data_IF_081816536976
#
_entry.id   IF_081816536976
#
_cell.length_a   1.000
_cell.length_b   1.000
_cell.length_c   1.000
_cell.angle_alpha   90.00
_cell.angle_beta   90.00
_cell.angle_gamma   90.00
#
_symmetry.space_group_name_H-M   'P 1'
#
loop_
_entity.id
_entity.type
_entity.pdbx_description
1 polymer ?
#
# COMPACT_ATOMS: atom_id res chain seq x y z
N UNK A 1 -8.37 6.75 -32.32
CA UNK A 1 -7.73 5.24 -31.65
C UNK A 1 -8.43 4.13 -31.09
N UNK A 2 -8.56 2.81 -31.10
CA UNK A 2 -9.17 2.07 -30.89
C UNK A 2 -8.58 0.96 -29.51
N UNK A 3 -9.03 1.00 -28.12
CA UNK A 3 -8.36 0.36 -27.39
C UNK A 3 -9.42 -0.58 -26.32
N UNK A 4 -8.79 -1.36 -25.51
CA UNK A 4 -9.84 -2.22 -24.80
C UNK A 4 -9.95 -1.77 -23.31
N UNK A 5 -11.26 -1.40 -23.09
CA UNK A 5 -11.40 -0.91 -21.71
C UNK A 5 -11.29 -1.50 -20.78
N UNK A 6 -10.59 -1.65 -19.74
CA UNK A 6 -10.12 -2.74 -18.26
C UNK A 6 -11.26 -2.94 -17.94
N UNK A 7 -12.10 -2.44 -17.38
CA UNK A 7 -14.12 -2.73 -16.89
C UNK A 7 -14.52 -3.28 -17.20
N UNK A 8 -14.23 -2.89 -18.45
CA UNK A 8 -15.65 -3.92 -19.60
C UNK A 8 -15.31 -5.12 -20.05
N UNK A 9 -14.04 -5.03 -20.55
CA UNK A 9 -13.32 -5.65 -21.55
C UNK A 9 -14.21 -5.81 -22.91
N UNK A 10 -14.51 -4.51 -23.22
CA UNK A 10 -14.82 -4.03 -24.45
C UNK A 10 -14.08 -3.40 -25.04
N UNK A 11 -14.22 -3.16 -26.45
CA UNK A 11 -13.24 -2.21 -27.77
C UNK A 11 -14.04 -0.92 -27.76
N UNK A 12 -13.55 0.17 -27.00
CA UNK A 12 -14.04 1.48 -26.91
C UNK A 12 -13.03 2.66 -28.09
N UNK A 13 -14.06 3.33 -29.00
CA UNK A 13 -13.30 4.01 -29.94
C UNK A 13 -13.36 5.21 -29.51
N UNK A 14 -12.13 5.62 -29.46
CA UNK A 14 -11.09 7.02 -29.09
C UNK A 14 -11.21 8.20 -30.36
N UNK A 15 -11.48 9.25 -30.01
CA UNK A 15 -10.98 10.60 -31.28
C UNK A 15 -9.63 10.38 -31.09
N UNK A 16 -9.09 10.89 -32.59
CA UNK A 16 -7.36 11.02 -32.31
C UNK A 16 -7.18 12.51 -31.67
N UNK A 17 -8.14 13.50 -30.89
CA UNK A 17 -7.55 14.30 -29.88
C UNK A 17 -7.92 14.24 -28.34
N UNK A 18 -8.32 12.58 -28.15
CA UNK A 18 -9.12 12.61 -26.72
C UNK A 18 -8.63 11.22 -26.65
N UNK A 19 -7.09 10.67 -26.92
CA UNK A 19 -6.28 9.58 -26.61
C UNK A 19 -5.69 9.34 -25.06
N UNK A 20 -6.80 8.97 -24.01
CA UNK A 20 -6.24 8.68 -22.59
C UNK A 20 -4.80 7.98 -22.64
N UNK A 21 -4.37 8.02 -21.58
CA UNK A 21 -3.08 7.30 -20.53
C UNK A 21 -3.49 5.81 -21.53
N UNK A 22 -2.63 4.88 -21.92
CA UNK A 22 -2.91 3.53 -22.44
C UNK A 22 -0.98 2.74 -22.40
N UNK A 23 -1.26 1.36 -21.67
CA UNK A 23 -0.47 0.63 -21.58
C UNK A 23 -0.39 -0.69 -22.94
N UNK A 24 0.54 -0.95 -23.70
CA UNK A 24 0.15 -1.96 -25.32
C UNK A 24 0.70 -3.02 -24.27
N UNK A 25 -0.59 -4.43 -24.39
CA UNK A 25 -0.55 -5.27 -23.76
C UNK A 25 0.43 -6.05 -24.38
N UNK A 26 1.63 -6.53 -24.22
CA UNK A 26 2.41 -7.25 -24.70
C UNK A 26 2.01 -8.71 -25.67
N UNK A 27 2.32 -8.71 -27.01
CA UNK A 27 2.11 -9.57 -27.89
C UNK A 27 2.79 -11.01 -27.58
N UNK A 28 2.83 -11.84 -27.39
CA UNK A 28 3.18 -13.41 -27.59
C UNK A 28 1.97 -14.20 -28.90
N UNK A 29 2.23 -13.94 -29.73
CA UNK A 29 1.33 -14.73 -30.47
C UNK A 29 1.40 -16.27 -30.64
N UNK A 30 0.40 -16.73 -29.63
CA UNK A 30 0.12 -18.36 -28.98
C UNK A 30 -1.21 -18.50 -30.67
N UNK A 31 -1.81 -19.82 -30.27
CA UNK A 31 -2.51 -20.69 -30.84
C UNK A 31 -3.85 -20.22 -30.26
N UNK A 32 -5.16 -19.72 -31.00
CA UNK A 32 -6.20 -19.61 -30.53
C UNK A 32 -6.41 -17.92 -29.84
N UNK A 33 -5.44 -17.29 -30.36
CA UNK A 33 -5.71 -15.39 -30.21
C UNK A 33 -6.67 -14.72 -30.49
N UNK A 34 -7.36 -13.82 -29.50
CA UNK A 34 -8.74 -13.20 -29.79
C UNK A 34 -8.26 -11.98 -30.57
N UNK A 35 -8.95 -11.93 -31.59
CA UNK A 35 -8.71 -10.54 -33.21
C UNK A 35 -9.82 -10.14 -32.68
N UNK A 36 -9.73 -9.01 -33.21
CA UNK A 36 -11.23 -7.81 -33.51
C UNK A 36 -12.37 -8.07 -33.85
N UNK A 37 -12.27 -9.26 -34.64
CA UNK A 37 -13.88 -9.93 -34.88
C UNK A 37 -14.56 -10.76 -33.69
N UNK A 38 -13.52 -11.04 -32.54
CA UNK A 38 -14.11 -12.07 -31.42
C UNK A 38 -14.81 -11.05 -30.43
N UNK A 39 -13.92 -9.92 -30.27
CA UNK A 39 -14.35 -9.07 -29.34
C UNK A 39 -15.76 -8.58 -29.11
N UNK A 40 -16.37 -9.20 -28.43
CA UNK A 40 -17.61 -9.20 -28.18
C UNK A 40 -18.50 -10.55 -28.18
N UNK A 41 -17.87 -11.11 -28.70
CA UNK A 41 -18.83 -12.66 -29.19
C UNK A 41 -17.72 -13.54 -28.06
N UNK A 42 -19.58 -14.32 -27.09
CA UNK A 42 -18.63 -15.39 -26.25
C UNK A 42 -18.04 -16.37 -26.73
N UNK A 43 -18.01 -16.78 -28.29
CA UNK A 43 -16.45 -17.59 -28.93
C UNK A 43 -15.45 -16.75 -28.62
N UNK A 44 -14.96 -15.46 -28.30
CA UNK A 44 -13.50 -14.79 -27.90
C UNK A 44 -13.21 -15.85 -26.36
N UNK A 45 -14.32 -15.88 -25.23
CA UNK A 45 -14.13 -16.28 -24.12
C UNK A 45 -13.46 -17.71 -23.71
N UNK A 46 -13.53 -18.39 -25.09
CA UNK A 46 -13.35 -19.89 -25.15
C UNK A 46 -11.72 -20.36 -25.96
N UNK A 47 -11.19 -18.67 -26.15
CA UNK A 47 -10.00 -18.84 -26.89
C UNK A 47 -8.64 -18.46 -25.55
N UNK A 48 -7.62 -19.26 -26.00
CA UNK A 48 -6.76 -19.35 -25.10
C UNK A 48 -5.84 -17.52 -24.09
N UNK A 49 -5.74 -16.67 -25.81
CA UNK A 49 -5.63 -15.82 -25.87
C UNK A 49 -6.47 -15.00 -24.86
N UNK A 50 -7.61 -14.67 -24.66
CA UNK A 50 -9.04 -14.29 -23.75
C UNK A 50 -8.32 -14.33 -22.19
N UNK A 51 -7.23 -15.67 -21.77
CA UNK A 51 -7.26 -15.60 -20.43
C UNK A 51 -5.76 -14.44 -20.45
N UNK A 52 -5.76 -13.65 -21.25
CA UNK A 52 -4.75 -12.59 -21.01
C UNK A 52 -5.37 -11.24 -20.49
N UNK A 53 -6.60 -11.36 -21.50
CA UNK A 53 -7.82 -10.30 -21.06
C UNK A 53 -8.44 -9.90 -19.64
N UNK A 54 -8.36 -10.91 -19.60
CA UNK A 54 -9.38 -11.50 -18.14
C UNK A 54 -8.51 -11.09 -17.18
N UNK A 55 -6.91 -11.75 -17.58
CA UNK A 55 -5.99 -11.53 -16.57
C UNK A 55 -5.63 -9.67 -16.12
N UNK A 56 -5.72 -9.21 -17.31
CA UNK A 56 -5.32 -7.73 -17.17
C UNK A 56 -6.76 -7.20 -16.31
N UNK A 57 -7.89 -7.39 -16.54
CA UNK A 57 -9.15 -6.98 -16.61
C UNK A 57 -8.77 -7.39 -14.84
N UNK A 58 -8.51 -8.84 -14.44
CA UNK A 58 -8.36 -8.65 -12.94
C UNK A 58 -7.25 -7.90 -12.18
N UNK A 59 -6.11 -7.93 -12.49
CA UNK A 59 -5.13 -6.68 -12.07
C UNK A 59 -5.88 -5.30 -12.21
N UNK A 60 -6.66 -4.83 -13.05
CA UNK A 60 -7.00 -3.43 -12.65
C UNK A 60 -7.72 -3.47 -11.94
N UNK A 61 -8.63 -4.56 -11.75
CA UNK A 61 -9.83 -4.55 -10.56
C UNK A 61 -9.38 -4.43 -9.00
N UNK A 62 -8.22 -6.03 -8.92
CA UNK A 62 -7.79 -5.88 -7.80
C UNK A 62 -6.87 -4.71 -7.00
N UNK A 63 -6.05 -4.54 -8.12
CA UNK A 63 -5.29 -3.10 -7.52
C UNK A 63 -5.49 -1.55 -7.72
N UNK A 64 -7.17 -1.77 -8.17
CA UNK A 64 -7.79 -0.57 -8.76
C UNK A 64 -7.12 0.68 -8.98
N UNK A 65 -6.87 0.03 -10.67
CA UNK A 65 -6.74 0.82 -11.86
C UNK A 65 -7.55 1.78 -12.38
N UNK A 66 -8.29 2.56 -11.27
CA UNK A 66 -9.35 3.82 -11.71
C UNK A 66 -8.35 4.49 -10.84
N UNK A 67 -7.16 4.82 -10.08
CA UNK A 67 -6.24 5.69 -10.52
C UNK A 67 -5.22 5.47 -12.20
N UNK A 68 -4.98 7.17 -12.51
CA UNK A 68 -4.18 7.19 -13.45
C UNK A 68 -3.05 6.20 -14.01
N UNK A 69 -2.24 5.58 -14.38
CA UNK A 69 -0.81 5.11 -14.73
C UNK A 69 0.25 5.94 -14.15
N UNK A 70 0.37 7.48 -14.29
CA UNK A 70 1.06 8.67 -13.64
C UNK A 70 1.10 8.40 -12.35
N UNK A 71 0.10 8.14 -11.70
CA UNK A 71 0.56 8.06 -9.95
C UNK A 71 0.66 6.89 -9.26
N UNK A 72 0.85 5.71 -10.06
CA UNK A 72 1.43 4.41 -9.98
C UNK A 72 2.95 4.55 -9.58
N UNK A 73 3.31 4.22 -8.81
CA UNK A 73 4.76 4.16 -7.98
C UNK A 73 5.39 2.90 -9.16
N UNK A 74 6.80 2.96 -9.50
CA UNK A 74 7.61 2.35 -10.39
C UNK A 74 7.48 0.83 -9.72
N UNK A 75 7.84 0.74 -8.47
CA UNK A 75 7.82 -0.59 -7.68
C UNK A 75 6.33 -1.38 -7.68
N UNK A 76 5.31 -0.51 -7.68
CA UNK A 76 3.91 -1.33 -8.17
C UNK A 76 3.62 -1.93 -9.05
N UNK A 77 4.38 -0.99 -10.36
CA UNK A 77 4.42 -1.05 -11.50
C UNK A 77 4.90 -2.28 -11.97
N UNK A 78 5.92 -2.58 -10.94
CA UNK A 78 7.34 -3.48 -11.08
C UNK A 78 6.48 -4.87 -10.54
N UNK A 79 5.88 -4.72 -9.80
CA UNK A 79 5.08 -5.98 -9.08
C UNK A 79 4.27 -6.33 -10.49
N UNK A 80 3.73 -6.14 -10.93
CA UNK A 80 2.47 -6.57 -12.08
C UNK A 80 3.12 -7.64 -12.78
N UNK A 81 3.96 -7.03 -12.81
CA UNK A 81 5.53 -8.46 -13.83
C UNK A 81 5.98 -9.29 -12.94
N UNK A 82 5.39 -9.70 -12.04
CA UNK A 82 6.89 -10.31 -10.40
C UNK A 82 6.56 -11.81 -11.23
N UNK A 83 5.40 -12.54 -11.43
CA UNK A 83 4.90 -13.58 -11.61
C UNK A 83 5.28 -13.80 -13.15
N UNK A 84 6.06 -13.14 -14.37
CA UNK A 84 5.58 -13.07 -15.62
C UNK A 84 6.89 -14.09 -15.52
N UNK A 85 6.53 -15.14 -16.88
CA UNK A 85 7.52 -15.74 -17.32
C UNK A 85 7.88 -15.92 -18.95
N UNK A 86 8.80 -15.61 -19.29
CA UNK A 86 9.09 -15.42 -20.66
C UNK A 86 9.68 -15.93 -21.28
N UNK A 87 9.78 -16.49 -22.73
CA UNK A 87 11.17 -17.35 -23.38
C UNK A 87 11.81 -17.12 -23.59
N UNK A 88 12.01 -15.90 -23.59
CA UNK A 88 13.87 -15.13 -23.20
C UNK A 88 13.68 -14.50 -22.38
N UNK A 89 14.54 -14.52 -22.13
CA UNK A 89 15.10 -13.56 -20.55
C UNK A 89 14.74 -11.79 -20.72
N UNK A 90 15.48 -11.66 -21.87
CA UNK A 90 14.82 -10.22 -22.04
C UNK A 90 13.73 -9.30 -22.68
N UNK A 91 13.04 -10.73 -22.65
CA UNK A 91 11.21 -10.20 -23.16
C UNK A 91 10.60 -10.17 -21.39
N UNK A 92 11.49 -10.01 -20.90
CA UNK A 92 11.17 -9.74 -19.14
C UNK A 92 10.93 -8.67 -19.16
N UNK A 93 12.32 -7.63 -19.53
CA UNK A 93 12.69 -6.22 -19.80
C UNK A 93 11.10 -6.03 -20.80
N UNK A 94 11.59 -6.43 -21.99
CA UNK A 94 11.18 -5.28 -23.25
C UNK A 94 9.17 -5.50 -22.97
N UNK A 95 8.91 -6.12 -22.36
CA UNK A 95 7.13 -6.29 -22.12
C UNK A 95 6.87 -5.23 -21.52
N UNK A 96 7.78 -4.59 -20.33
CA UNK A 96 7.43 -3.87 -19.43
C UNK A 96 7.69 -2.13 -20.22
N UNK A 97 7.91 -2.39 -21.28
CA UNK A 97 8.54 -0.86 -22.06
C UNK A 97 7.43 0.29 -22.30
N UNK A 98 6.06 -0.33 -22.44
CA UNK A 98 5.06 0.07 -22.39
C UNK A 98 4.52 0.83 -21.14
N UNK A 99 4.38 -0.20 -20.37
CA UNK A 99 4.20 0.52 -18.82
C UNK A 99 4.49 1.30 -17.71
N UNK A 100 6.30 1.69 -18.39
CA UNK A 100 6.90 2.83 -18.17
C UNK A 100 7.63 4.27 -19.30
N UNK A 101 6.31 3.97 -20.28
CA UNK A 101 6.58 4.89 -21.10
C UNK A 101 7.90 4.81 -21.84
N UNK A 102 8.78 3.68 -21.86
CA UNK A 102 10.07 3.89 -22.41
C UNK A 102 10.24 3.29 -23.03
N UNK A 103 11.28 4.13 -23.82
CA UNK A 103 11.65 3.34 -25.18
C UNK A 103 13.15 3.35 -25.36
N UNK A 104 13.78 1.53 -25.52
CA UNK A 104 14.98 1.07 -25.73
C UNK A 104 15.12 0.22 -27.09
N UNK A 105 16.34 0.20 -27.74
CA UNK A 105 16.78 -0.84 -28.28
C UNK A 105 16.21 -2.27 -28.27
N UNK A 106 15.41 -2.60 -28.75
CA UNK A 106 15.70 -4.19 -28.70
C UNK A 106 17.01 -5.06 -28.75
N UNK A 107 17.68 -5.95 -27.85
CA UNK A 107 19.28 -6.65 -28.13
C UNK A 107 18.75 -7.93 -27.66
N UNK A 108 18.45 -8.67 -28.60
CA UNK A 108 18.24 -10.36 -28.40
C UNK A 108 19.26 -10.90 -28.06
N UNK A 109 19.50 -11.58 -26.92
CA UNK A 109 20.91 -12.44 -26.55
C UNK A 109 21.61 -11.44 -25.62
N UNK A 110 21.37 -10.48 -24.60
CA UNK A 110 21.29 -9.66 -23.56
C UNK A 110 21.50 -10.55 -22.49
N UNK A 111 20.53 -11.18 -22.73
CA UNK A 111 19.60 -11.92 -21.14
C UNK A 111 19.17 -10.78 -20.45
N UNK A 112 19.82 -11.15 -18.93
CA UNK A 112 19.34 -10.17 -17.78
C UNK A 112 19.74 -8.94 -17.91
N UNK A 113 20.87 -8.29 -18.76
CA UNK A 113 21.29 -7.26 -18.75
C UNK A 113 19.93 -6.45 -19.40
N UNK A 114 19.07 -6.94 -20.20
CA UNK A 114 17.80 -5.63 -20.71
C UNK A 114 17.14 -5.23 -19.35
N UNK A 115 17.02 -5.80 -18.97
CA UNK A 115 16.41 -5.43 -16.94
C UNK A 115 17.21 -4.32 -16.73
N UNK A 116 18.20 -4.45 -16.35
CA UNK A 116 19.08 -3.59 -16.20
C UNK A 116 19.06 -2.20 -16.63
N UNK A 117 19.04 -1.96 -18.10
CA UNK A 117 19.09 -1.26 -19.25
C UNK A 117 17.69 -0.21 -19.16
N UNK A 118 16.70 -1.40 -18.80
CA UNK A 118 15.10 -0.92 -18.84
C UNK A 118 15.11 0.11 -17.33
N UNK A 119 15.88 -0.64 -16.16
CA UNK A 119 15.88 0.20 -14.62
C UNK A 119 16.48 1.68 -15.13
N UNK A 120 17.79 1.63 -15.92
CA UNK A 120 18.54 2.99 -16.09
C UNK A 120 18.08 3.72 -16.91
N UNK A 121 17.20 3.39 -18.01
CA UNK A 121 16.17 4.47 -18.53
C UNK A 121 15.13 4.89 -17.92
N UNK A 122 14.33 4.21 -17.06
CA UNK A 122 13.16 4.40 -15.83
C UNK A 122 13.99 5.22 -14.93
N UNK A 123 15.23 5.42 -14.46
CA UNK A 123 16.07 6.70 -13.99
C UNK A 123 16.73 7.98 -14.72
N UNK A 124 16.20 8.12 -16.06
CA UNK A 124 17.03 9.31 -16.45
C UNK A 124 15.45 10.17 -17.00
N UNK A 125 14.22 9.20 -16.64
CA UNK A 125 12.95 10.13 -16.81
C UNK A 125 12.20 10.48 -15.72
N UNK A 126 12.50 9.76 -14.12
CA UNK A 126 11.67 9.12 -12.94
C UNK A 126 12.24 9.97 -11.76
N UNK A 127 12.24 10.45 -11.21
CA UNK A 127 12.37 10.60 -9.76
C UNK A 127 11.63 9.78 -8.96
N UNK A 128 10.77 8.81 -8.95
CA UNK A 128 10.16 8.02 -8.34
C UNK A 128 11.16 6.78 -7.92
N UNK A 129 11.96 7.57 -6.44
CA UNK A 129 12.75 6.27 -5.98
C UNK A 129 12.26 4.89 -5.43
N UNK A 130 11.01 4.26 -5.89
CA UNK A 130 10.40 3.60 -5.65
C UNK A 130 11.03 2.14 -6.60
N UNK A 131 11.87 2.73 -7.42
CA UNK A 131 12.44 1.73 -8.32
C UNK A 131 13.36 1.18 -7.41
N UNK A 132 13.79 1.46 -6.43
CA UNK A 132 15.09 0.66 -5.43
C UNK A 132 14.54 -0.10 -4.44
N UNK A 133 12.72 0.01 -4.28
CA UNK A 133 12.24 -0.64 -3.32
C UNK A 133 11.82 -2.27 -3.44
N UNK A 134 12.86 -2.46 -3.72
CA UNK A 134 12.63 -4.16 -4.10
C UNK A 134 13.59 -5.02 -2.98
N UNK A 135 13.33 -6.31 -2.99
CA UNK A 135 13.61 -7.04 -1.91
C UNK A 135 14.30 -8.22 -2.43
N UNK A 136 15.66 -8.21 -1.60
CA UNK A 136 17.18 -8.67 -2.60
C UNK A 136 16.65 -10.22 -2.14
N UNK A 137 16.29 -11.44 -3.01
CA UNK A 137 16.27 -13.25 -3.30
C UNK A 137 17.59 -13.65 -2.76
N UNK A 138 18.95 -12.94 -2.82
CA UNK A 138 19.95 -13.92 -3.15
C UNK A 138 21.07 -12.98 -2.52
N UNK A 139 22.00 -13.32 -2.08
CA UNK A 139 23.06 -12.55 -1.63
C UNK A 139 24.41 -11.62 -2.51
N UNK A 140 24.05 -11.56 -3.35
CA UNK A 140 24.56 -10.51 -4.43
C UNK A 140 23.41 -9.24 -4.53
N UNK A 141 23.27 -8.42 -3.64
CA UNK A 141 22.92 -7.35 -4.29
C UNK A 141 23.38 -6.16 -5.03
N UNK A 142 23.41 -5.36 -5.90
CA UNK A 142 23.21 -4.29 -6.81
C UNK A 142 22.40 -3.32 -5.67
N UNK A 143 22.56 -2.04 -6.87
CA UNK A 143 21.70 -1.13 -6.68
C UNK A 143 20.44 -1.24 -7.10
N UNK A 144 20.10 -2.12 -8.23
CA UNK A 144 19.24 -2.57 -9.17
C UNK A 144 18.45 -3.55 -8.97
N UNK A 145 17.53 -3.96 -9.51
CA UNK A 145 16.85 -5.05 -9.53
C UNK A 145 17.34 -6.15 -10.50
N UNK A 146 17.85 -7.34 -10.27
CA UNK A 146 17.58 -8.38 -10.95
C UNK A 146 16.50 -8.77 -11.93
N UNK A 147 15.64 -9.01 -11.19
CA UNK A 147 13.93 -8.86 -12.36
C UNK A 147 13.15 -8.33 -11.59
N UNK A 148 12.04 -8.55 -12.45
CA UNK A 148 10.68 -7.74 -11.93
C UNK A 148 10.17 -8.63 -10.67
N UNK A 149 10.54 -9.98 -10.17
CA UNK A 149 10.03 -10.52 -9.30
C UNK A 149 10.78 -10.54 -7.77
N UNK A 150 11.67 -9.90 -7.70
CA UNK A 150 12.18 -8.75 -6.39
C UNK A 150 11.13 -7.65 -6.10
N UNK A 151 10.25 -7.13 -6.52
CA UNK A 151 8.73 -6.11 -6.74
C UNK A 151 7.39 -6.86 -6.22
N UNK A 152 7.64 -8.21 -5.90
CA UNK A 152 6.09 -9.14 -5.48
C UNK A 152 5.84 -8.42 -4.45
N UNK A 153 6.74 -8.45 -3.63
CA UNK A 153 5.74 -7.35 -1.85
C UNK A 153 5.57 -6.22 -1.76
N UNK A 154 5.96 -5.25 -3.27
CA UNK A 154 5.93 -3.99 -3.74
C UNK A 154 4.18 -3.50 -4.01
N UNK A 155 3.72 -4.53 -4.06
CA UNK A 155 2.35 -4.32 -4.39
C UNK A 155 1.96 -3.58 -2.99
N UNK A 156 0.97 -2.50 -3.53
CA UNK A 156 0.17 -1.86 -2.52
C UNK A 156 -1.72 -2.31 -2.97
N UNK A 157 -1.44 -3.57 -2.39
CA UNK A 157 -3.11 -4.11 -2.84
C UNK A 157 -4.08 -3.23 -1.73
N UNK A 158 -5.41 -3.18 -1.45
CA UNK A 158 -6.03 -2.89 -0.31
C UNK A 158 -5.55 -3.50 0.79
N UNK A 159 -4.24 -4.31 1.02
CA UNK A 159 -3.48 -4.72 2.14
C UNK A 159 -2.38 -3.78 2.20
N UNK A 160 -2.05 -2.87 1.41
CA UNK A 160 -0.74 -2.14 2.04
C UNK A 160 -1.08 -1.39 3.64
N UNK A 161 -2.54 -1.08 3.58
CA UNK A 161 -3.04 -1.42 5.28
C UNK A 161 -2.55 -2.32 6.12
N UNK A 162 -2.76 -3.55 5.51
CA UNK A 162 -2.51 -4.57 6.39
C UNK A 162 -0.74 -4.87 6.61
N UNK A 163 -0.23 -4.63 5.59
CA UNK A 163 0.89 -4.46 5.83
C UNK A 163 1.69 -3.49 6.74
N UNK A 164 1.46 -2.50 6.22
CA UNK A 164 1.33 -1.47 7.63
C UNK A 164 0.74 -1.69 9.10
N UNK A 165 -0.06 -2.38 8.82
CA UNK A 165 -1.06 -2.53 9.88
C UNK A 165 -0.01 -3.47 10.82
N UNK A 166 0.77 -4.84 10.01
CA UNK A 166 1.66 -5.80 10.55
C UNK A 166 2.89 -5.10 11.12
N UNK A 167 3.26 -4.40 10.25
CA UNK A 167 4.68 -3.63 10.45
C UNK A 167 4.40 -3.02 12.22
N UNK A 168 3.12 -2.04 12.12
CA UNK A 168 3.03 -1.24 13.12
C UNK A 168 2.01 -2.12 14.20
N UNK A 169 2.15 -3.19 14.30
CA UNK A 169 2.01 -3.62 15.37
C UNK A 169 3.24 -4.85 15.69
N UNK A 170 4.36 -4.90 14.98
CA UNK A 170 4.93 -5.81 15.44
C UNK A 170 6.21 -4.52 15.61
N UNK A 171 6.08 -3.38 15.64
CA UNK A 171 6.90 -2.17 15.86
C UNK A 171 7.84 -2.00 14.98
N UNK A 172 8.10 -2.42 13.68
CA UNK A 172 8.81 -2.35 13.10
C UNK A 172 9.32 -1.38 11.98
N UNK A 173 9.87 -0.21 12.90
CA UNK A 173 9.70 1.09 12.28
C UNK A 173 10.45 1.51 10.95
N UNK A 174 11.17 0.22 10.62
CA UNK A 174 12.04 0.54 9.10
C UNK A 174 11.22 0.62 7.81
N UNK A 175 10.25 -0.88 8.43
CA UNK A 175 8.83 -0.98 7.60
C UNK A 175 8.12 -0.14 7.56
N UNK A 176 7.80 0.43 8.58
CA UNK A 176 6.41 1.43 8.74
C UNK A 176 7.02 2.53 7.99
N UNK A 177 8.46 2.92 8.18
CA UNK A 177 8.77 4.71 7.72
C UNK A 177 8.46 4.26 5.84
N UNK A 178 9.20 3.02 5.57
CA UNK A 178 9.29 3.02 4.09
C UNK A 178 8.03 2.71 3.64
N UNK A 179 6.72 1.77 4.61
CA UNK A 179 5.54 2.04 3.65
C UNK A 179 4.57 3.18 3.91
N UNK A 180 5.05 4.45 4.54
CA UNK A 180 4.09 5.53 4.79
C UNK A 180 5.17 6.26 3.59
N UNK A 181 6.42 6.66 3.10
CA UNK A 181 7.06 7.00 2.39
C UNK A 181 6.61 6.45 0.78
N UNK A 182 6.10 5.78 0.90
CA UNK A 182 5.65 4.90 -0.42
C UNK A 182 4.06 5.12 -0.49
N UNK A 183 3.13 5.97 0.08
CA UNK A 183 1.73 6.17 0.48
C UNK A 183 1.59 6.99 -0.86
N UNK A 184 0.52 6.94 -1.44
CA UNK A 184 0.21 7.89 -2.27
C UNK A 184 -0.26 9.12 -1.89
N UNK A 185 0.13 10.25 -2.74
CA UNK A 185 -0.19 11.71 -1.74
C UNK A 185 -1.44 11.95 -1.58
N UNK A 186 -1.76 12.33 -0.15
CA UNK A 186 -2.84 12.70 0.53
C UNK A 186 -3.42 11.40 1.26
N UNK A 187 -2.88 10.03 1.15
CA UNK A 187 -3.30 8.72 2.55
C UNK A 187 -2.52 8.28 2.96
N UNK A 188 -1.35 9.50 3.32
CA UNK A 188 -0.64 9.24 4.26
C UNK A 188 -0.59 9.08 5.79
N UNK A 189 -1.23 10.67 5.70
CA UNK A 189 -1.89 10.74 6.67
C UNK A 189 -2.58 9.80 7.68
N UNK A 190 -3.92 9.43 6.71
CA UNK A 190 -4.79 8.41 7.22
C UNK A 190 -3.67 7.13 7.54
N UNK A 191 -3.09 6.61 6.98
CA UNK A 191 -2.16 5.55 7.22
C UNK A 191 -1.12 5.80 8.53
N UNK A 192 -0.52 6.99 8.50
CA UNK A 192 0.42 7.25 9.35
C UNK A 192 -0.66 7.52 11.05
N UNK A 193 -1.95 7.65 10.97
CA UNK A 193 -3.05 7.43 12.14
C UNK A 193 -3.26 6.31 12.28
N UNK A 194 -3.11 5.60 11.48
CA UNK A 194 -3.53 4.11 11.49
C UNK A 194 -2.17 3.36 12.34
N UNK A 195 -0.83 3.60 12.08
CA UNK A 195 0.41 2.81 12.37
C UNK A 195 0.31 3.22 13.87
N UNK A 196 -0.20 4.51 14.50
CA UNK A 196 0.01 5.68 15.86
C UNK A 196 -1.02 3.66 16.90
N UNK A 197 -2.03 3.79 16.68
CA UNK A 197 -2.80 3.48 17.48
C UNK A 197 -2.68 1.79 17.52
N UNK A 198 -2.30 1.21 16.14
CA UNK A 198 -1.58 0.19 16.16
C UNK A 198 -0.31 -0.33 16.90
N UNK A 199 0.66 0.53 16.92
CA UNK A 199 2.14 0.28 17.87
C UNK A 199 1.77 0.84 18.70
N UNK A 200 0.36 1.38 19.70
CA UNK A 200 -0.12 1.74 20.65
C UNK A 200 -0.75 0.54 21.21
N UNK A 201 -1.11 -0.09 20.72
CA UNK A 201 -2.00 -1.61 20.95
C UNK A 201 -0.70 -2.77 21.38
N UNK A 202 0.28 -2.94 20.47
CA UNK A 202 1.49 -3.17 20.46
C UNK A 202 2.55 -2.90 21.83
N UNK A 203 2.29 -1.71 22.14
CA UNK A 203 3.51 -1.35 23.28
C UNK A 203 4.74 -0.66 22.75
N UNK A 204 4.90 0.10 21.29
CA UNK A 204 5.90 0.28 21.27
C UNK A 204 6.20 1.72 20.61
N UNK A 205 6.69 1.89 21.97
CA UNK A 205 7.06 3.62 22.00
C UNK A 205 7.98 3.88 20.83
N UNK A 206 9.11 3.79 21.14
CA UNK A 206 10.30 3.92 19.68
C UNK A 206 9.34 4.85 18.71
N UNK A 207 8.43 3.81 18.18
CA UNK A 207 7.81 3.55 16.99
C UNK A 207 6.47 4.93 17.13
N UNK A 208 6.24 5.24 17.82
CA UNK A 208 4.99 6.39 18.62
C UNK A 208 6.06 7.66 18.56
N UNK A 209 6.91 7.64 19.25
CA UNK A 209 7.86 8.99 19.14
C UNK A 209 8.18 9.51 17.92
N UNK A 210 9.10 8.55 17.14
CA UNK A 210 8.96 8.89 15.72
C UNK A 210 8.04 9.58 14.51
N UNK A 211 6.85 8.82 14.84
CA UNK A 211 5.64 9.14 13.79
C UNK A 211 4.97 10.94 14.48
N UNK A 212 5.10 10.73 16.16
CA UNK A 212 4.55 12.21 16.69
C UNK A 212 5.76 13.42 16.49
N UNK A 213 6.82 12.94 16.11
CA UNK A 213 7.82 13.82 16.17
C UNK A 213 7.47 14.79 14.64
N UNK A 214 7.21 14.08 13.49
CA UNK A 214 6.79 15.03 12.46
C UNK A 214 5.43 16.02 12.62
N UNK A 215 5.57 16.83 12.10
CA UNK A 215 5.01 18.67 11.97
C UNK A 215 3.65 18.28 11.55
N UNK A 216 3.53 17.14 10.40
CA UNK A 216 2.71 17.16 8.71
C UNK A 216 1.61 16.32 9.82
N UNK A 217 1.97 15.08 11.17
CA UNK A 217 1.06 14.28 11.96
C UNK A 217 0.08 14.80 12.82
N UNK A 218 0.41 16.30 12.78
CA UNK A 218 -0.86 17.01 14.38
C UNK A 218 -1.86 17.10 13.26
N UNK A 219 -2.92 15.69 13.66
CA UNK A 219 -4.41 16.32 14.00
C UNK A 219 -4.74 14.75 14.59
N UNK A 220 -5.46 15.36 15.26
CA UNK A 220 -6.90 14.35 16.47
C UNK A 220 -6.61 12.72 15.96
N UNK A 221 -5.89 12.06 16.47
CA UNK A 221 -5.16 10.27 16.71
C UNK A 221 -6.55 9.81 17.01
N UNK A 222 -7.48 9.81 15.95
CA UNK A 222 -8.39 8.71 16.64
C UNK A 222 -8.92 7.92 15.03
N UNK A 223 -9.48 6.58 15.39
CA UNK A 223 -9.49 5.88 14.39
C UNK A 223 -11.07 6.24 13.98
N UNK A 224 -11.72 5.35 13.34
CA UNK A 224 -13.22 5.61 12.35
C UNK A 224 -14.18 5.57 13.30
N UNK A 225 -13.74 4.97 14.79
CA UNK A 225 -14.82 4.81 16.29
C UNK A 225 -14.88 6.13 16.82
N UNK A 226 -13.66 7.19 16.75
CA UNK A 226 -13.59 8.10 17.29
C UNK A 226 -12.32 7.91 18.82
N UNK A 227 -12.04 6.31 18.23
CA UNK A 227 -11.20 6.35 19.53
C UNK A 227 -9.83 6.61 19.64
N UNK A 228 -9.06 7.19 20.46
CA UNK A 228 -7.72 7.47 20.32
C UNK A 228 -7.00 6.30 20.81
N UNK A 229 -5.47 6.62 20.43
CA UNK A 229 -4.31 5.92 20.72
C UNK A 229 -4.21 5.29 22.19
N UNK A 230 -4.65 6.56 23.09
CA UNK A 230 -4.62 6.07 24.34
C UNK A 230 -5.49 5.08 25.08
N UNK A 231 -6.65 4.97 24.43
CA UNK A 231 -7.81 3.95 24.09
C UNK A 231 -7.39 3.00 23.84
N UNK A 232 -6.60 2.61 23.05
CA UNK A 232 -6.09 1.59 22.39
C UNK A 232 -4.83 1.00 23.23
N UNK A 233 -4.44 1.68 23.69
CA UNK A 233 -3.06 1.35 24.80
C UNK A 233 -3.96 1.18 26.07
N UNK A 234 -4.83 1.90 26.63
CA UNK A 234 -5.44 1.22 27.80
C UNK A 234 -6.24 -0.48 27.56
N UNK A 235 -6.71 -0.64 26.63
CA UNK A 235 -7.49 -1.91 26.09
C UNK A 235 -6.41 -3.17 26.47
N UNK A 236 -5.05 -2.83 26.12
CA UNK A 236 -4.22 -3.82 25.82
C UNK A 236 -3.49 -3.80 27.03
N UNK A 237 -3.58 -2.89 27.90
CA UNK A 237 -3.05 -2.85 29.37
C UNK A 237 -1.47 -1.99 29.09
N UNK A 238 -0.99 -1.41 28.18
CA UNK A 238 0.39 -0.79 28.02
C UNK A 238 0.53 0.21 28.70
N UNK A 239 0.70 0.45 30.18
CA UNK A 239 0.93 1.54 30.79
C UNK A 239 2.60 2.78 30.11
N UNK A 240 3.34 2.01 29.37
CA UNK A 240 4.42 2.90 28.97
C UNK A 240 4.01 3.37 28.25
N UNK A 241 2.94 3.27 27.27
CA UNK A 241 2.42 4.02 26.51
C UNK A 241 1.52 5.00 27.00
N UNK A 242 0.90 4.57 27.72
CA UNK A 242 0.05 5.71 28.43
C UNK A 242 0.81 6.68 29.24
N UNK A 243 2.07 6.33 29.72
CA UNK A 243 2.42 7.60 30.36
C UNK A 243 3.33 8.39 29.38
N UNK A 244 3.76 7.73 28.77
CA UNK A 244 4.67 8.21 27.13
C UNK A 244 3.64 9.56 26.69
N UNK A 245 2.42 8.97 26.33
CA UNK A 245 0.95 9.88 25.43
C UNK A 245 0.58 10.94 26.57
N UNK A 246 0.55 10.38 27.40
CA UNK A 246 0.07 11.52 28.63
C UNK A 246 1.02 12.55 28.80
N UNK A 247 2.82 12.12 29.05
CA UNK A 247 3.83 13.10 29.00
C UNK A 247 3.84 14.13 27.95
N UNK A 248 3.39 13.54 26.44
CA UNK A 248 3.48 14.83 25.24
C UNK A 248 2.75 15.60 25.58
N UNK A 249 1.40 15.94 26.31
CA UNK A 249 0.24 16.48 26.50
C UNK A 249 -0.24 16.78 25.00
N UNK A 250 -0.26 15.89 23.97
CA UNK A 250 -0.86 15.92 22.64
C UNK A 250 -2.29 15.50 22.88
N UNK A 251 -2.82 14.32 23.24
CA UNK A 251 -4.03 14.02 23.48
C UNK A 251 -4.63 13.85 25.17
N UNK A 252 -5.99 14.67 25.10
CA UNK A 252 -7.24 14.91 26.14
C UNK A 252 -7.01 13.09 26.91
N UNK A 253 -6.78 13.54 28.62
CA UNK A 253 -6.95 12.28 28.51
C UNK A 253 -8.54 11.42 28.95
N UNK A 254 -9.50 12.54 28.81
CA UNK A 254 -10.97 12.24 28.53
C UNK A 254 -11.66 12.25 27.59
N UNK A 255 -10.91 12.61 26.30
CA UNK A 255 -11.25 12.15 24.98
C UNK A 255 -12.14 11.15 24.59
N UNK A 256 -12.92 11.26 24.35
CA UNK A 256 -14.23 10.37 24.09
C UNK A 256 -14.51 9.30 22.60
N UNK A 257 -14.79 8.38 22.72
CA UNK A 257 -15.23 7.89 21.53
C UNK A 257 -16.67 8.14 20.67
N UNK A 258 -16.96 7.54 19.66
CA UNK A 258 -18.53 7.89 19.00
C UNK A 258 -19.30 7.00 20.39
N UNK A 259 -19.08 6.12 21.39
CA UNK A 259 -19.73 5.73 22.30
C UNK A 259 -19.54 6.58 23.69
N UNK A 260 -18.87 7.66 23.58
CA UNK A 260 -18.73 8.57 24.68
C UNK A 260 -17.89 7.65 25.40
N UNK A 261 -17.20 6.37 25.48
CA UNK A 261 -16.60 5.61 26.15
C UNK A 261 -14.80 6.42 26.71
N UNK A 262 -14.08 6.48 27.33
CA UNK A 262 -13.00 7.02 27.37
C UNK A 262 -12.08 6.02 27.97
N UNK A 263 -10.41 5.99 27.56
CA UNK A 263 -9.57 5.20 28.45
C UNK A 263 -9.65 4.37 29.13
N UNK A 264 -10.25 5.33 30.53
CA UNK A 264 -10.28 4.59 31.41
C UNK A 264 -11.33 3.50 31.83
N UNK A 265 -12.44 3.60 30.73
CA UNK A 265 -13.59 2.58 31.12
C UNK A 265 -12.94 1.59 30.13
N UNK A 266 -11.88 1.59 29.26
CA UNK A 266 -11.19 0.46 28.43
C UNK A 266 -10.38 0.16 29.45
N UNK A 267 -9.56 0.19 30.46
CA UNK A 267 -9.03 -0.18 31.32
C UNK A 267 -8.98 -0.45 32.55
N UNK A 268 -10.30 0.11 33.18
CA UNK A 268 -11.18 -0.81 33.87
C UNK A 268 -12.34 -2.27 33.38
N UNK A 269 -12.87 -2.06 32.45
CA UNK A 269 -13.55 -3.33 31.69
C UNK A 269 -12.78 -4.63 31.43
N UNK A 270 -11.28 -4.05 31.10
CA UNK A 270 -10.62 -5.09 30.88
C UNK A 270 -9.63 -5.88 32.05
N UNK A 271 -9.87 -4.96 32.95
CA UNK A 271 -9.03 -5.70 34.19
C UNK A 271 -7.38 -4.76 34.33
N UNK A 272 -7.27 -4.00 33.61
CA UNK A 272 -5.84 -3.42 33.55
C UNK A 272 -5.82 -1.92 35.09
N UNK A 273 -5.68 -2.95 35.91
CA UNK A 273 -5.43 -2.28 37.24
C UNK A 273 -4.10 -0.97 37.32
N UNK A 274 -2.95 -1.24 37.21
CA UNK A 274 -2.14 -0.37 36.71
C UNK A 274 -2.43 0.91 35.88
N UNK A 275 -2.92 0.33 34.69
CA UNK A 275 -3.47 1.94 33.91
C UNK A 275 -4.59 2.61 34.37
N UNK A 276 -5.89 1.91 34.53
CA UNK A 276 -6.62 2.63 35.30
C UNK A 276 -6.10 3.81 36.35
N UNK A 277 -5.46 2.81 37.12
CA UNK A 277 -4.75 3.90 38.58
C UNK A 277 -3.59 5.04 37.71
N UNK A 278 -2.82 4.77 36.85
CA UNK A 278 -2.14 5.83 36.15
C UNK A 278 -3.28 7.06 35.53
N UNK A 279 -4.03 6.38 35.00
CA UNK A 279 -4.85 7.52 34.22
C UNK A 279 -6.12 8.01 35.45
N UNK A 280 -6.30 7.56 36.37
CA UNK A 280 -7.18 8.28 37.71
C UNK A 280 -5.60 8.99 38.03
N UNK A 281 -4.70 9.12 38.22
CA UNK A 281 -4.00 9.80 39.06
C UNK A 281 -3.32 11.30 38.51
N UNK A 282 -3.68 10.97 37.21
CA UNK A 282 -3.02 12.46 36.18
C UNK A 282 -4.64 13.24 35.87
N UNK A 283 -5.21 12.93 36.40
CA UNK A 283 -6.46 14.07 36.32
C UNK A 283 -8.16 13.54 36.16
N UNK A 284 -7.95 12.53 35.90
CA UNK A 284 -9.09 11.97 35.26
C UNK A 284 -10.21 11.49 36.99
N UNK A 285 -10.37 13.10 37.17
CA UNK A 285 -11.82 13.49 37.58
C UNK A 285 -12.52 13.46 37.62
N UNK A 286 -14.07 12.56 37.56
CA UNK A 286 -15.05 12.51 37.91
C UNK A 286 -15.79 11.54 36.53
N UNK A 287 -15.82 10.19 37.09
CA UNK A 287 -17.44 9.40 37.36
C UNK A 287 -18.12 9.34 35.96
N UNK A 288 -17.31 9.85 34.81
CA UNK A 288 -18.41 9.93 33.73
C UNK A 288 -17.86 8.70 32.47
N UNK A 289 -17.48 7.74 33.35
CA UNK A 289 -17.48 6.59 32.30
C UNK A 289 -18.51 6.34 31.66
N UNK A 290 -18.53 7.09 30.03
CA UNK A 290 -19.82 7.29 29.20
C UNK A 290 -20.89 6.38 28.97
N UNK A 291 -20.85 4.90 29.53
CA UNK A 291 -21.80 3.77 29.33
C UNK A 291 -22.90 4.44 30.32
N UNK A 292 -23.50 3.93 29.77
CA UNK A 292 -25.24 4.10 29.93
C UNK A 292 -24.69 2.65 30.68
N UNK A 293 -24.90 2.93 32.39
CA UNK A 293 -25.05 2.02 33.13
C UNK A 293 -24.16 0.68 33.95
N UNK A 294 -23.53 1.02 34.32
CA UNK A 294 -22.88 0.18 35.40
C UNK A 294 -21.49 0.28 35.81
N UNK A 295 -21.68 1.06 37.08
CA UNK A 295 -20.78 1.33 37.90
C UNK A 295 -20.25 -0.17 38.85
#
# INVERSE_FOLDING_TARGET
>A
MRLVNTQTIQLEFLNDDDVPDYAILSHTWEQEEVLFHDMGRDTAKSKKGYAKLESCYRVTRENGFDEELETTSIAQRMSWAADRVTTRKEDGAYSLMGIFGINMPLLYGEGDKAFYRLQEEIMRVSDDHSLFAWKAIAARGGLLAPTPAAFRGSVVDRNGLLLLAEAASAGDSGSVWFLLAQAPSGTMHDQARSAIWLAARGGHERLISQLLARRDISTLITDSEGRAALSHAAECGQEAIIRFILSSARIHPNTRDIHRLTALWYAVYHGHTSCAKLLLQKGLVSGNVGGSGNT
#
